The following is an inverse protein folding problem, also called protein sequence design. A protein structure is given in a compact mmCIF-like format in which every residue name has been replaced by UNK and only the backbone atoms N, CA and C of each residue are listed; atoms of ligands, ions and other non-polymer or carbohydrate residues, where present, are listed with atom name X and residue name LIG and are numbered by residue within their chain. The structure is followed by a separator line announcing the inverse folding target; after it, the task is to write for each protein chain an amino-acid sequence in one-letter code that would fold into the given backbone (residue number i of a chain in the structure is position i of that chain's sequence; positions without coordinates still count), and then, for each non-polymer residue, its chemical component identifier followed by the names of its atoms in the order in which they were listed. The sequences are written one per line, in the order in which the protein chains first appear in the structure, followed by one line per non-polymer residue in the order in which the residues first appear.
data_IF_242731721182
#
_entry.id   IF_242731721182
#
_cell.length_a   1.000
_cell.length_b   1.000
_cell.length_c   1.000
_cell.angle_alpha   90.00
_cell.angle_beta   90.00
_cell.angle_gamma   90.00
#
_symmetry.space_group_name_H-M   'P 1'
#
loop_
_entity.id
_entity.type
_entity.pdbx_description
1 polymer ?
#
# COMPACT_ATOMS: atom_id res chain seq x y z
N UNK A 1 -1.75 6.06 -16.68
CA UNK A 1 -0.59 5.34 -15.54
C UNK A 1 -1.63 5.70 -14.42
N UNK A 2 -1.35 5.42 -13.24
CA UNK A 2 -1.90 5.72 -12.29
C UNK A 2 -0.61 6.53 -11.28
N UNK A 3 -1.05 7.56 -10.56
CA UNK A 3 -0.63 8.27 -9.66
C UNK A 3 -0.05 7.67 -8.36
N UNK A 4 0.94 7.40 -8.40
CA UNK A 4 1.18 6.79 -6.78
C UNK A 4 1.50 7.45 -5.91
N UNK A 5 1.07 7.41 -4.98
CA UNK A 5 0.95 8.37 -3.54
C UNK A 5 1.20 7.45 -2.44
N UNK A 6 2.00 8.21 -1.68
CA UNK A 6 2.09 7.94 -0.19
C UNK A 6 1.48 8.51 0.99
N UNK A 7 0.82 7.74 1.69
CA UNK A 7 -0.47 7.96 2.87
C UNK A 7 0.80 9.13 3.83
N UNK A 8 0.85 10.54 3.90
CA UNK A 8 1.13 11.01 5.31
C UNK A 8 0.21 11.32 6.25
N UNK A 9 0.42 10.79 7.97
CA UNK A 9 -0.43 11.55 8.64
C UNK A 9 -0.28 12.51 8.93
N UNK A 10 -1.42 13.11 9.66
CA UNK A 10 -1.65 15.14 10.25
C UNK A 10 -0.79 15.52 10.42
N UNK A 11 0.32 14.66 11.67
CA UNK A 11 1.40 15.30 12.22
C UNK A 11 2.89 14.89 11.25
N UNK A 12 2.47 14.49 9.47
CA UNK A 12 3.86 14.67 9.12
C UNK A 12 4.75 13.66 8.85
N UNK A 13 4.23 11.68 9.44
CA UNK A 13 4.86 11.02 9.42
C UNK A 13 4.25 10.17 7.78
N UNK A 14 5.19 9.36 7.33
CA UNK A 14 4.61 8.91 5.98
C UNK A 14 5.12 7.08 6.37
N UNK A 15 4.52 6.27 7.08
CA UNK A 15 4.22 5.36 7.69
C UNK A 15 5.19 4.14 6.06
N UNK A 16 4.48 4.59 5.10
CA UNK A 16 4.84 3.63 3.92
C UNK A 16 6.38 3.73 3.71
N UNK A 17 6.80 5.16 3.66
CA UNK A 17 8.13 5.73 3.17
C UNK A 17 9.10 4.75 4.21
N UNK A 18 8.85 5.42 5.89
CA UNK A 18 8.97 4.08 7.26
C UNK A 18 9.45 2.86 6.72
N UNK A 19 8.92 2.12 6.18
CA UNK A 19 8.84 1.03 5.99
C UNK A 19 9.75 0.29 5.07
N UNK A 20 9.41 1.14 4.07
CA UNK A 20 10.83 0.80 3.16
C UNK A 20 12.16 1.04 3.10
N UNK A 21 12.24 1.86 4.27
CA UNK A 21 13.46 2.73 4.97
C UNK A 21 14.29 1.34 5.38
N UNK A 22 13.59 0.54 6.05
CA UNK A 22 13.64 -0.02 6.82
C UNK A 22 13.97 -1.35 6.25
N UNK A 23 13.89 -1.56 4.41
CA UNK A 23 14.07 -2.76 4.30
C UNK A 23 15.71 -3.32 3.55
N UNK A 24 16.32 -4.59 3.70
CA UNK A 24 17.42 -4.53 3.27
C UNK A 24 17.64 -4.50 1.57
N UNK A 25 18.23 -4.19 0.66
CA UNK A 25 18.22 -3.75 -0.52
C UNK A 25 17.62 -4.58 -1.30
N UNK A 26 17.83 -5.77 -1.33
CA UNK A 26 17.13 -6.71 -2.30
C UNK A 26 15.60 -6.77 -2.31
N UNK A 27 15.01 -6.63 -1.48
CA UNK A 27 13.49 -6.88 -0.77
C UNK A 27 13.20 -5.51 -1.34
N UNK A 28 13.72 -4.72 -1.16
CA UNK A 28 13.84 -2.78 -1.34
C UNK A 28 12.98 -2.82 -3.00
N UNK A 29 14.46 -3.27 -3.74
CA UNK A 29 14.39 -3.25 -5.06
C UNK A 29 13.13 -3.76 -5.64
N UNK A 30 13.16 -5.27 -5.33
CA UNK A 30 12.14 -5.84 -5.53
C UNK A 30 10.28 -5.28 -5.54
N UNK A 31 9.99 -4.89 -4.09
CA UNK A 31 9.06 -3.59 -3.62
C UNK A 31 8.85 -3.06 -4.68
N UNK A 32 9.80 -1.91 -4.67
CA UNK A 32 9.85 -0.76 -5.20
C UNK A 32 9.25 -1.28 -6.89
N UNK A 33 9.89 -2.54 -7.50
CA UNK A 33 9.42 -3.24 -8.60
C UNK A 33 7.64 -3.32 -8.92
N UNK A 34 7.14 -3.67 -7.95
CA UNK A 34 5.95 -4.22 -7.66
C UNK A 34 5.17 -2.93 -7.64
N UNK A 35 5.55 -1.86 -6.89
CA UNK A 35 5.03 -1.12 -6.68
C UNK A 35 4.84 0.18 -8.29
N UNK A 36 5.75 -0.05 -9.15
CA UNK A 36 6.19 0.35 -10.63
C UNK A 36 5.18 -0.34 -10.86
N UNK A 37 4.77 -1.87 -11.16
CA UNK A 37 3.97 -3.14 -11.89
C UNK A 37 2.03 -1.70 -11.15
N UNK A 38 2.23 -1.65 -10.12
CA UNK A 38 1.09 -0.86 -9.73
C UNK A 38 0.57 0.33 -10.59
N UNK A 39 1.80 1.17 -10.40
CA UNK A 39 1.40 2.37 -11.34
C UNK A 39 0.90 2.33 -12.76
N UNK A 40 1.82 1.10 -13.44
CA UNK A 40 1.09 0.52 -14.67
C UNK A 40 -0.52 0.14 -14.48
N UNK A 41 -0.25 -0.53 -13.92
CA UNK A 41 -1.65 -1.50 -14.11
C UNK A 41 -2.92 -1.23 -13.66
N UNK A 42 -3.01 -0.63 -12.25
CA UNK A 42 -3.62 -0.02 -11.45
C UNK A 42 -4.76 -1.37 -11.27
N UNK A 43 -5.86 -1.44 -11.70
CA UNK A 43 -6.89 -1.49 -10.79
C UNK A 43 -6.65 -3.45 -11.71
N UNK A 44 -6.03 -3.43 -12.85
CA UNK A 44 -5.82 -4.77 -13.43
C UNK A 44 -4.80 -5.21 -13.18
N UNK A 45 -4.26 -4.82 -11.75
CA UNK A 45 -2.94 -5.85 -11.46
C UNK A 45 -3.62 -6.72 -10.59
N UNK A 46 -3.25 -8.06 -10.78
CA UNK A 46 -4.02 -9.02 -9.92
C UNK A 46 -3.01 -10.22 -9.20
N UNK A 47 -3.34 -11.40 -8.78
CA UNK A 47 -2.55 -12.29 -7.69
C UNK A 47 -0.93 -12.03 -8.86
N UNK A 48 -0.39 -13.17 -8.46
CA UNK A 48 0.35 -12.70 -7.13
C UNK A 48 0.80 -11.45 -6.34
N UNK A 49 0.54 -10.97 -7.27
CA UNK A 49 0.76 -9.06 -6.58
C UNK A 49 0.14 -8.76 -5.92
N UNK A 50 -1.34 -8.72 -6.37
CA UNK A 50 -2.30 -8.04 -5.76
C UNK A 50 -3.31 -8.84 -5.35
N UNK A 51 -4.04 -8.68 -3.89
CA UNK A 51 -5.04 -9.11 -3.81
C UNK A 51 -6.10 -7.91 -2.83
N UNK A 52 -7.68 -8.20 -2.95
CA UNK A 52 -8.41 -7.04 -2.15
C UNK A 52 -8.50 -7.90 -0.91
N UNK A 53 -8.80 -6.95 0.15
CA UNK A 53 -8.61 -7.39 1.02
C UNK A 53 -10.11 -7.24 1.87
N UNK A 54 -10.46 -5.61 1.99
CA UNK A 54 -12.13 -5.39 2.48
C UNK A 54 -12.29 -3.88 1.80
N UNK A 55 -13.21 -3.48 1.74
CA UNK A 55 -13.59 -2.16 1.35
C UNK A 55 -13.06 -1.33 0.70
N UNK A 56 -12.34 -1.67 -0.29
CA UNK A 56 -11.46 -0.75 -0.78
C UNK A 56 -10.18 -0.98 -1.16
N UNK A 57 -9.27 -1.57 0.40
CA UNK A 57 -8.61 -1.96 0.65
C UNK A 57 -7.83 -2.79 -0.26
N UNK A 58 -6.79 -2.91 -1.00
CA UNK A 58 -5.63 -3.86 -1.25
C UNK A 58 -4.69 -4.02 -0.54
N UNK A 59 -3.78 -5.58 -0.94
CA UNK A 59 -2.14 -5.79 -0.41
C UNK A 59 -1.93 -5.94 -1.36
N UNK A 60 -0.40 -5.21 -2.21
CA UNK A 60 0.51 -5.23 -2.77
C UNK A 60 1.72 -6.56 -2.39
N UNK A 61 1.78 -7.69 -2.52
CA UNK A 61 2.71 -8.70 -2.31
C UNK A 61 3.84 -8.18 -3.02
N UNK A 62 4.98 -8.39 -2.51
CA UNK A 62 6.28 -8.68 -2.91
C UNK A 62 7.22 -10.27 -2.63
N UNK A 63 7.56 -10.68 -3.03
CA UNK A 63 8.44 -12.03 -2.42
C UNK A 63 9.26 -12.34 -2.78
N UNK A 64 10.52 -12.17 -1.70
CA UNK A 64 12.00 -11.99 -1.90
C UNK A 64 12.97 -13.49 -0.81
N UNK A 65 13.16 -14.80 -1.24
CA UNK A 65 13.11 -15.82 -0.49
C UNK A 65 12.15 -16.30 0.17
N UNK A 66 12.13 -16.23 1.03
CA UNK A 66 10.76 -16.79 2.42
C UNK A 66 10.22 -15.11 2.94
N UNK A 67 10.94 -14.00 2.76
CA UNK A 67 10.44 -13.06 2.93
C UNK A 67 8.74 -12.39 1.98
N UNK A 68 7.82 -12.07 2.58
CA UNK A 68 6.91 -11.53 1.67
C UNK A 68 6.56 -9.94 2.45
N UNK A 69 7.25 -8.91 1.76
CA UNK A 69 6.27 -7.81 1.71
C UNK A 69 4.54 -7.50 1.78
N UNK A 70 4.06 -6.52 2.66
CA UNK A 70 3.07 -6.54 1.90
C UNK A 70 2.63 -5.20 1.96
N UNK A 71 2.25 -4.10 0.95
CA UNK A 71 1.92 -2.68 1.42
C UNK A 71 0.55 -3.00 1.29
N UNK A 72 -0.37 -2.19 1.89
CA UNK A 72 -1.83 -1.62 1.95
C UNK A 72 -2.00 -0.67 1.03
N UNK A 73 -2.62 -0.45 0.28
CA UNK A 73 -3.13 0.56 -1.09
C UNK A 73 -4.73 0.64 -1.11
N UNK A 74 -5.39 1.58 -2.22
CA UNK A 74 -6.47 2.19 -2.09
C UNK A 74 -6.09 3.24 -3.73
N UNK A 75 -7.30 2.93 -4.27
CA UNK A 75 -7.67 3.86 -5.46
C UNK A 75 -8.15 4.70 -5.04
N UNK A 76 -7.86 6.48 -5.48
CA UNK A 76 -8.76 7.64 -5.49
C UNK A 76 -8.95 8.43 -6.28
N UNK A 77 -10.18 9.43 -6.61
CA UNK A 77 -10.22 10.12 -7.70
C UNK A 77 -9.14 10.54 -8.20
N UNK A 78 -9.76 10.68 -9.31
CA UNK A 78 -7.94 11.16 -10.59
C UNK A 78 -7.27 10.19 -11.05
N UNK A 79 -7.28 8.97 -10.96
CA UNK A 79 -6.25 7.96 -11.08
C UNK A 79 -5.16 7.91 -10.04
N UNK A 80 -5.42 7.83 -8.86
CA UNK A 80 -4.56 7.87 -8.00
C UNK A 80 -4.91 6.95 -7.31
N UNK A 81 -3.81 6.19 -6.32
CA UNK A 81 -3.18 4.91 -5.62
C UNK A 81 -2.33 5.33 -4.82
N UNK A 82 -2.59 5.44 -3.34
CA UNK A 82 -2.14 5.88 -2.29
C UNK A 82 -1.76 4.61 -1.18
N UNK A 83 -0.71 4.25 -0.98
CA UNK A 83 0.13 3.34 -0.48
C UNK A 83 0.08 3.96 1.36
N UNK A 84 -0.64 2.73 2.22
CA UNK A 84 -0.84 3.34 3.53
C UNK A 84 -0.03 3.04 4.25
N UNK A 85 0.28 1.72 4.50
CA UNK A 85 1.33 1.51 5.27
C UNK A 85 2.01 -0.18 5.09
N UNK A 86 3.26 -0.64 5.73
CA UNK A 86 3.35 -1.92 4.92
C UNK A 86 3.93 -2.94 5.96
N UNK A 87 4.12 -4.20 6.03
CA UNK A 87 5.34 -4.88 6.96
C UNK A 87 5.90 -6.23 6.05
N UNK A 88 6.12 -7.14 6.77
CA UNK A 88 7.12 -8.34 6.43
C UNK A 88 6.41 -8.98 6.52
N UNK A 89 5.69 -10.15 5.95
CA UNK A 89 4.35 -11.06 6.68
C UNK A 89 5.43 -12.30 7.16
N UNK A 90 5.83 -12.99 8.20
CA UNK A 90 6.19 -14.09 8.73
C UNK A 90 5.41 -15.23 8.46
N UNK A 91 3.63 -14.94 8.34
CA UNK A 91 3.01 -16.17 8.59
C UNK A 91 1.78 -16.04 7.43
N UNK A 92 0.56 -16.73 7.29
CA UNK A 92 -0.23 -17.16 6.37
C UNK A 92 -1.49 -15.83 6.25
N UNK A 93 -1.30 -15.22 7.77
CA UNK A 93 -2.51 -13.98 8.10
C UNK A 93 -1.87 -13.18 7.86
N UNK A 94 -2.73 -12.26 7.28
CA UNK A 94 -3.04 -10.40 7.61
C UNK A 94 -2.73 -9.96 9.01
N UNK A 95 -1.75 -9.54 9.57
CA UNK A 95 -2.40 -9.44 11.33
C UNK A 95 -3.59 -8.00 11.25
N UNK A 96 -4.05 -8.27 12.33
CA UNK A 96 -5.41 -7.72 12.76
C UNK A 96 -5.43 -5.96 12.21
N UNK A 97 -4.00 -6.00 13.46
CA UNK A 97 -3.72 -4.28 13.37
C UNK A 97 -3.04 -3.80 12.51
N UNK A 98 -2.38 -4.58 11.59
CA UNK A 98 -2.34 -3.89 11.00
C UNK A 98 -3.12 -3.38 9.39
N UNK A 99 -3.72 -4.18 9.48
CA UNK A 99 -5.39 -4.18 8.40
C UNK A 99 -6.18 -3.03 9.03
N UNK A 100 -6.03 -2.59 10.11
CA UNK A 100 -7.05 -1.58 11.04
C UNK A 100 -6.24 -0.40 11.08
N UNK A 101 -5.05 -0.76 10.71
CA UNK A 101 -4.25 0.66 10.55
C UNK A 101 -4.51 1.25 9.03
N UNK A 102 -4.31 0.39 8.29
CA UNK A 102 -4.79 0.63 6.71
C UNK A 102 -5.97 1.35 6.18
N UNK A 103 -6.96 0.65 7.27
CA UNK A 103 -8.38 1.31 6.94
C UNK A 103 -8.98 2.92 7.62
N UNK A 104 -8.04 2.85 9.29
CA UNK A 104 -7.92 4.45 9.66
C UNK A 104 -7.14 5.00 8.65
N UNK A 105 -5.83 4.85 7.94
CA UNK A 105 -5.16 5.76 7.28
C UNK A 105 -6.01 6.05 6.17
N UNK A 106 -6.77 5.21 5.38
CA UNK A 106 -7.64 5.17 4.35
C UNK A 106 -8.95 6.16 4.54
N UNK A 107 -9.60 5.93 5.79
CA UNK A 107 -10.62 6.65 6.18
C UNK A 107 -9.98 8.55 6.30
N UNK A 108 -9.17 8.15 6.73
CA UNK A 108 -8.15 9.55 7.03
C UNK A 108 -7.92 10.67 5.86
N UNK A 109 -7.11 9.71 4.87
CA UNK A 109 -7.29 10.56 3.89
C UNK A 109 -8.40 11.20 3.18
N UNK A 110 -9.45 10.29 2.82
CA UNK A 110 -10.84 10.18 2.06
C UNK A 110 -10.91 11.45 2.95
N UNK A 111 -11.57 11.84 4.21
CA UNK A 111 -11.77 13.18 4.77
C UNK A 111 -11.32 14.18 4.92
N UNK A 112 -9.62 13.92 4.31
CA UNK A 112 -9.41 15.48 4.17
C UNK A 112 -8.89 15.87 3.05
N UNK A 113 -9.01 14.59 1.89
CA UNK A 113 -8.89 15.41 0.21
C UNK A 113 -10.05 14.84 -0.36
N UNK A 114 -11.41 13.77 0.22
CA UNK A 114 -12.36 13.85 -0.46
C UNK A 114 -13.92 14.82 -0.54
N UNK A 115 -13.56 15.98 0.23
CA UNK A 115 -14.61 16.93 0.16
C UNK A 115 -14.55 17.80 -0.88
N UNK A 116 -12.92 17.55 -1.34
CA UNK A 116 -12.19 18.83 -2.47
C UNK A 116 -13.38 18.16 -3.98
N UNK A 117 -13.36 16.98 -3.84
CA UNK A 117 -14.42 16.69 -5.16
C UNK A 117 -15.14 17.08 -4.72
N UNK A 118 -15.89 17.15 -4.12
CA UNK A 118 -17.69 17.35 -4.34
C UNK A 118 -17.81 18.85 -4.97
#
# INVERSE_FOLDING_TARGET
MYKVLFYDTIDGKCPVQDFLDSLEPKILAKTLRTIDLLETNGPLLREPYSKHIQNGLFELRTKQGSDITRVFYFFFIDQKVVLTNGFIKKTNKTPIAEKLLAQKYKDDYERRYGNEQL
#
